data_IF_358124585813
#
_entry.id   IF_358124585813
#
_cell.length_a   1.000
_cell.length_b   1.000
_cell.length_c   1.000
_cell.angle_alpha   90.00
_cell.angle_beta   90.00
_cell.angle_gamma   90.00
#
_symmetry.space_group_name_H-M   'P 1'
#
loop_
_entity.id
_entity.type
_entity.pdbx_description
1 polymer ?
#
# COMPACT_ATOMS: atom_id res chain seq x y z
N UNK A 1 2.58 -22.10 -15.63
CA UNK A 1 3.02 -21.87 -14.75
C UNK A 1 2.01 -22.71 -13.73
N UNK A 2 2.52 -23.87 -12.81
CA UNK A 2 1.67 -24.56 -12.29
C UNK A 2 1.51 -24.35 -10.80
N UNK A 3 0.24 -23.88 -10.44
CA UNK A 3 -0.25 -23.96 -9.17
C UNK A 3 0.64 -24.41 -7.84
N UNK A 4 1.33 -25.65 -7.92
CA UNK A 4 1.66 -26.63 -7.48
C UNK A 4 3.49 -25.47 -6.91
N UNK A 5 3.81 -25.27 -7.62
CA UNK A 5 4.74 -24.28 -8.18
C UNK A 5 5.69 -22.88 -7.30
N UNK A 6 4.26 -22.53 -7.59
CA UNK A 6 4.18 -21.22 -6.40
C UNK A 6 3.69 -21.85 -5.07
N UNK A 7 3.30 -22.91 -4.89
CA UNK A 7 2.51 -22.97 -3.62
C UNK A 7 4.49 -24.10 -2.98
N UNK A 8 5.39 -24.88 -3.61
CA UNK A 8 6.06 -25.02 -2.81
C UNK A 8 6.99 -24.10 -2.63
N UNK A 9 7.54 -22.89 -3.19
CA UNK A 9 8.20 -21.55 -2.49
C UNK A 9 7.36 -21.34 -1.15
N UNK A 10 6.34 -21.04 -1.11
CA UNK A 10 5.85 -20.58 -0.12
C UNK A 10 6.10 -21.77 1.29
N UNK A 11 5.86 -22.84 0.82
CA UNK A 11 5.99 -24.03 1.88
C UNK A 11 7.49 -24.09 2.49
N UNK A 12 8.70 -23.76 1.27
CA UNK A 12 10.12 -23.53 1.55
C UNK A 12 10.16 -22.33 2.47
N UNK A 13 9.67 -21.38 1.96
CA UNK A 13 9.85 -20.04 2.91
C UNK A 13 9.27 -20.24 4.15
N UNK A 14 8.30 -20.46 4.49
CA UNK A 14 7.59 -20.97 5.43
C UNK A 14 8.41 -22.08 6.58
N UNK A 15 8.51 -23.02 6.28
CA UNK A 15 9.49 -23.86 6.84
C UNK A 15 10.75 -23.37 7.42
N UNK A 16 11.50 -22.51 6.65
CA UNK A 16 12.77 -22.25 6.84
C UNK A 16 12.98 -21.18 8.17
N UNK A 17 11.71 -20.06 7.67
CA UNK A 17 11.78 -18.99 8.30
C UNK A 17 10.98 -19.67 9.98
N UNK A 18 10.13 -20.78 9.93
CA UNK A 18 9.88 -21.14 11.56
C UNK A 18 10.64 -21.81 12.00
N UNK A 19 11.85 -22.82 11.06
CA UNK A 19 12.94 -23.25 12.02
C UNK A 19 14.11 -22.23 12.31
N UNK A 20 13.81 -21.24 11.65
CA UNK A 20 15.25 -20.01 12.05
C UNK A 20 14.39 -19.28 13.25
N UNK A 21 13.61 -19.55 13.72
CA UNK A 21 12.81 -19.08 15.34
C UNK A 21 12.20 -20.51 16.28
N UNK A 22 13.06 -21.56 16.13
CA UNK A 22 12.41 -22.26 17.02
C UNK A 22 11.02 -22.77 16.81
N UNK A 23 10.02 -22.41 15.72
CA UNK A 23 8.76 -22.64 15.89
C UNK A 23 8.32 -23.49 14.62
N UNK A 24 9.13 -24.04 13.73
CA UNK A 24 8.89 -25.24 13.17
C UNK A 24 7.98 -26.21 13.01
N UNK A 25 6.55 -26.50 12.86
CA UNK A 25 5.85 -27.39 13.03
C UNK A 25 5.57 -28.82 12.32
N UNK A 26 5.26 -29.77 12.69
CA UNK A 26 5.59 -31.07 12.00
C UNK A 26 4.37 -31.40 10.24
N UNK A 27 3.70 -30.02 10.18
CA UNK A 27 2.66 -29.93 9.12
C UNK A 27 3.63 -29.29 8.07
N UNK A 28 3.96 -28.08 8.69
CA UNK A 28 5.04 -27.64 7.57
C UNK A 28 6.37 -28.30 7.01
N UNK A 29 6.83 -29.21 8.16
CA UNK A 29 8.05 -29.55 8.27
C UNK A 29 7.68 -31.07 6.65
N UNK A 30 6.42 -31.51 7.48
CA UNK A 30 6.46 -33.17 6.45
C UNK A 30 6.23 -32.46 5.24
N UNK A 31 5.13 -31.82 4.90
CA UNK A 31 4.92 -30.75 3.67
C UNK A 31 6.09 -30.42 2.84
N UNK A 32 7.30 -28.91 3.60
CA UNK A 32 7.93 -28.97 2.91
C UNK A 32 8.91 -30.39 2.62
N UNK A 33 9.41 -31.03 2.92
CA UNK A 33 10.42 -31.92 3.20
C UNK A 33 9.58 -33.16 2.01
N UNK A 34 7.98 -33.15 1.61
CA UNK A 34 7.80 -33.83 0.59
C UNK A 34 7.72 -33.40 -1.11
N UNK A 35 7.75 -31.70 -0.95
CA UNK A 35 7.90 -31.15 -1.98
C UNK A 35 9.22 -30.91 -2.15
N UNK A 36 10.17 -31.35 -1.38
CA UNK A 36 11.71 -31.53 -2.07
C UNK A 36 12.00 -32.76 -2.40
N UNK A 37 11.57 -33.81 -1.80
CA UNK A 37 11.90 -34.99 -2.09
C UNK A 37 11.07 -35.84 -3.75
N UNK A 38 9.98 -34.93 -4.18
CA UNK A 38 9.56 -35.09 -5.01
C UNK A 38 10.10 -34.12 -6.29
N UNK A 39 10.88 -33.31 -6.11
CA UNK A 39 11.82 -32.34 -6.96
C UNK A 39 10.63 -31.15 -7.37
N UNK A 40 9.66 -31.33 -6.55
CA UNK A 40 8.39 -30.12 -6.98
C UNK A 40 9.28 -28.48 -7.12
N UNK A 41 9.33 -27.77 -8.15
CA UNK A 41 10.55 -26.45 -8.24
C UNK A 41 11.55 -26.75 -8.91
N UNK A 42 12.06 -27.55 -8.85
CA UNK A 42 13.27 -28.07 -10.09
C UNK A 42 13.20 -27.99 -10.97
N UNK A 43 11.97 -28.78 -11.67
CA UNK A 43 12.05 -28.53 -12.97
C UNK A 43 11.58 -27.07 -14.15
N UNK A 44 10.98 -26.65 -13.27
CA UNK A 44 10.78 -25.05 -13.85
C UNK A 44 12.62 -24.80 -14.27
N UNK A 45 13.53 -24.88 -13.30
CA UNK A 45 14.86 -24.80 -13.63
C UNK A 45 15.90 -25.44 -14.68
N UNK A 46 15.82 -26.77 -14.86
CA UNK A 46 16.03 -27.50 -16.23
C UNK A 46 15.77 -26.69 -17.51
N UNK A 47 14.80 -26.31 -17.37
CA UNK A 47 14.67 -25.86 -19.07
C UNK A 47 15.04 -24.55 -18.84
N UNK A 48 16.09 -24.05 -18.04
CA UNK A 48 16.38 -22.58 -17.72
C UNK A 48 17.85 -22.68 -18.29
N UNK A 49 18.50 -22.94 -17.32
CA UNK A 49 20.07 -23.29 -17.21
C UNK A 49 20.82 -24.37 -16.16
N UNK A 50 21.44 -25.10 -16.64
CA UNK A 50 21.77 -26.64 -15.80
C UNK A 50 22.55 -25.67 -15.16
N UNK A 51 23.52 -24.43 -14.78
CA UNK A 51 24.33 -24.21 -13.49
C UNK A 51 23.39 -23.64 -12.79
N UNK A 52 22.28 -22.99 -13.30
CA UNK A 52 20.48 -22.34 -12.26
C UNK A 52 20.15 -23.56 -11.37
N UNK A 53 19.58 -24.83 -12.20
CA UNK A 53 18.90 -26.11 -11.99
C UNK A 53 20.28 -26.37 -10.71
N UNK A 54 21.87 -26.45 -10.90
CA UNK A 54 22.60 -27.22 -10.25
C UNK A 54 22.77 -26.58 -8.48
N UNK A 55 22.37 -25.30 -8.52
CA UNK A 55 22.54 -23.96 -7.90
C UNK A 55 21.14 -24.02 -6.76
N UNK A 56 19.97 -24.93 -7.39
CA UNK A 56 18.72 -24.34 -6.63
C UNK A 56 18.84 -26.17 -5.97
N UNK A 57 19.39 -26.89 -6.97
CA UNK A 57 19.07 -28.20 -6.41
C UNK A 57 19.74 -28.35 -4.66
N UNK A 58 20.92 -27.51 -4.82
CA UNK A 58 22.00 -26.75 -3.49
C UNK A 58 21.00 -26.32 -2.47
N UNK A 59 20.67 -25.24 -2.76
CA UNK A 59 19.67 -24.86 -1.98
C UNK A 59 18.87 -25.77 -1.49
N UNK A 60 17.92 -26.41 -1.89
CA UNK A 60 17.20 -27.42 -1.40
C UNK A 60 17.78 -28.34 -0.38
N UNK A 61 18.96 -29.04 -1.02
CA UNK A 61 19.23 -30.35 -0.16
C UNK A 61 19.76 -29.61 1.09
N UNK A 62 20.68 -28.30 0.65
CA UNK A 62 20.85 -27.45 2.29
C UNK A 62 19.89 -27.13 3.55
N UNK A 63 18.61 -26.63 2.28
CA UNK A 63 17.22 -26.78 3.40
C UNK A 63 16.40 -28.06 4.22
N UNK A 64 16.36 -28.94 3.07
CA UNK A 64 16.88 -30.32 3.64
C UNK A 64 17.33 -30.40 4.90
N UNK A 65 18.68 -30.23 4.80
CA UNK A 65 19.56 -30.97 5.92
C UNK A 65 19.49 -29.95 7.16
N UNK A 66 18.85 -28.36 6.89
CA UNK A 66 18.55 -27.73 7.98
C UNK A 66 17.10 -28.24 8.56
N UNK A 67 15.89 -29.01 8.28
CA UNK A 67 14.54 -28.72 8.31
C UNK A 67 15.02 -30.33 9.15
N UNK A 68 15.48 -31.20 8.86
CA UNK A 68 15.72 -32.24 9.78
C UNK A 68 17.43 -32.51 10.78
N UNK A 69 17.59 -30.95 11.13
CA UNK A 69 18.64 -30.82 12.05
C UNK A 69 18.01 -30.72 13.23
N UNK A 70 17.99 -30.38 14.45
CA UNK A 70 17.30 -30.23 16.08
C UNK A 70 17.40 -28.23 15.57
N UNK A 71 15.46 -27.94 16.00
CA UNK A 71 15.75 -26.77 16.04
C UNK A 71 16.59 -25.73 17.24
N UNK A 72 16.43 -24.51 16.80
CA UNK A 72 17.28 -23.35 17.68
C UNK A 72 16.17 -23.33 18.89
N UNK A 73 16.79 -22.95 19.84
CA UNK A 73 15.65 -22.57 20.72
C UNK A 73 14.58 -21.73 20.32
N UNK A 74 13.32 -21.52 20.75
CA UNK A 74 12.43 -20.87 20.62
C UNK A 74 12.68 -19.04 20.59
N UNK A 75 13.22 -18.08 19.93
CA UNK A 75 13.23 -16.36 19.58
C UNK A 75 12.03 -16.14 19.78
N UNK A 76 12.13 -15.15 20.44
CA UNK A 76 10.59 -13.96 21.05
C UNK A 76 10.56 -13.68 19.68
N UNK A 77 9.34 -13.51 19.45
CA UNK A 77 8.46 -12.92 18.23
C UNK A 77 7.95 -11.24 18.70
N UNK A 78 8.41 -10.36 17.92
CA UNK A 78 8.20 -9.30 18.50
C UNK A 78 6.59 -8.90 18.19
N UNK A 79 5.74 -9.10 18.42
CA UNK A 79 4.20 -8.47 18.47
C UNK A 79 3.95 -7.12 17.69
N UNK A 80 4.04 -7.03 17.04
CA UNK A 80 3.87 -5.62 15.77
C UNK A 80 2.81 -4.98 16.52
N UNK A 81 2.92 -4.01 17.14
CA UNK A 81 2.03 -3.30 17.96
C UNK A 81 0.60 -2.68 16.53
N UNK A 82 -0.65 -3.05 17.21
CA UNK A 82 -1.20 -3.03 15.95
C UNK A 82 -1.85 -1.07 16.04
N UNK A 83 -1.58 -0.18 15.00
CA UNK A 83 -2.01 1.25 15.16
C UNK A 83 -3.06 1.47 14.70
N UNK A 84 -4.27 1.86 14.84
CA UNK A 84 -5.87 2.35 14.89
C UNK A 84 -5.40 3.78 14.82
N UNK A 85 -5.89 4.16 13.76
CA UNK A 85 -5.97 5.58 13.58
C UNK A 85 -6.84 6.26 14.17
N UNK A 86 -6.87 7.78 14.90
CA UNK A 86 -7.27 7.90 16.12
C UNK A 86 -8.35 8.60 15.67
N UNK A 87 -8.15 9.22 14.37
CA UNK A 87 -8.97 10.54 13.90
C UNK A 87 -10.74 9.60 13.82
N UNK A 88 -11.47 10.64 13.71
CA UNK A 88 -12.92 10.19 13.24
C UNK A 88 -13.24 10.76 12.25
N UNK A 89 -14.38 9.33 11.14
CA UNK A 89 -14.52 9.93 9.90
C UNK A 89 -15.49 11.37 10.12
N UNK A 90 -14.97 12.19 9.01
CA UNK A 90 -15.65 13.51 9.35
C UNK A 90 -14.47 15.01 9.77
N UNK A 91 -13.74 13.83 10.26
CA UNK A 91 -12.33 14.68 11.02
C UNK A 91 -11.76 15.73 9.25
N UNK A 92 -11.62 16.47 9.59
CA UNK A 92 -10.94 17.39 8.53
C UNK A 92 -9.83 18.45 9.31
N UNK A 93 -9.10 18.41 8.44
CA UNK A 93 -8.18 19.26 8.84
C UNK A 93 -6.92 19.81 7.31
N UNK A 94 -6.21 20.91 7.25
CA UNK A 94 -5.36 21.68 6.72
C UNK A 94 -4.36 21.37 7.05
N UNK A 95 -3.28 21.66 5.76
CA UNK A 95 -1.93 21.97 6.45
C UNK A 95 -1.49 23.03 4.71
N UNK A 96 0.01 23.54 5.39
CA UNK A 96 0.23 24.16 4.14
C UNK A 96 1.49 23.97 4.15
N UNK A 97 1.39 23.90 2.32
CA UNK A 97 2.33 23.37 1.29
C UNK A 97 3.22 24.17 2.02
N UNK A 98 4.62 23.83 2.32
CA UNK A 98 5.77 24.65 2.70
C UNK A 98 7.45 24.05 2.23
N UNK A 99 7.18 22.78 1.31
CA UNK A 99 8.48 22.27 0.84
C UNK A 99 8.88 23.28 0.03
N UNK A 100 10.84 23.51 0.18
CA UNK A 100 11.07 24.48 -0.06
C UNK A 100 11.63 23.72 -2.04
N UNK A 101 11.74 22.72 -2.13
CA UNK A 101 12.06 22.08 -3.15
C UNK A 101 10.55 22.47 -4.11
N UNK A 102 9.69 23.29 -3.66
CA UNK A 102 8.11 23.64 -4.61
C UNK A 102 8.28 24.39 -4.33
N UNK A 103 9.25 25.38 -4.10
CA UNK A 103 9.09 27.10 -4.37
C UNK A 103 8.78 27.32 -5.79
N UNK A 104 9.24 27.24 -6.65
CA UNK A 104 8.41 27.42 -7.99
C UNK A 104 6.79 26.92 -8.58
N UNK A 105 6.55 25.90 -7.59
CA UNK A 105 5.14 25.61 -7.64
C UNK A 105 3.95 26.23 -7.36
N UNK A 106 2.33 26.51 -8.25
CA UNK A 106 1.28 27.76 -7.75
C UNK A 106 0.82 27.42 -6.45
N UNK A 107 1.05 25.93 -5.48
CA UNK A 107 0.47 25.63 -4.64
C UNK A 107 1.17 25.49 -3.54
N UNK A 108 2.30 26.50 -3.76
CA UNK A 108 3.61 27.05 -3.03
C UNK A 108 3.01 28.02 -1.62
N UNK A 109 2.78 27.57 -0.65
CA UNK A 109 2.27 28.80 0.81
C UNK A 109 0.52 28.62 0.56
N UNK A 110 0.07 27.60 -0.50
CA UNK A 110 -1.55 27.15 -0.53
C UNK A 110 -1.90 26.01 0.60
N UNK A 111 -3.29 26.59 1.12
CA UNK A 111 -3.39 25.73 2.43
C UNK A 111 -4.25 24.39 1.45
N UNK A 112 -4.15 23.15 2.09
CA UNK A 112 -4.63 22.25 1.40
C UNK A 112 -5.55 21.86 2.86
N UNK A 113 -6.94 21.24 2.18
CA UNK A 113 -7.45 20.82 3.05
C UNK A 113 -7.70 19.35 3.08
N UNK A 114 -7.60 18.50 3.69
CA UNK A 114 -8.37 16.75 3.91
C UNK A 114 -9.55 16.49 4.79
N UNK A 115 -10.04 15.96 3.86
CA UNK A 115 -11.36 15.08 4.95
C UNK A 115 -10.93 13.35 5.41
N UNK A 116 -11.06 13.02 6.58
CA UNK A 116 -10.86 11.57 6.62
C UNK A 116 -12.43 10.86 6.19
N UNK A 117 -12.35 10.05 5.25
CA UNK A 117 -13.76 9.69 4.89
C UNK A 117 -13.84 7.94 5.15
N UNK A 118 -12.35 7.49 5.45
CA UNK A 118 -12.86 6.07 5.80
C UNK A 118 -11.34 5.63 6.24
N UNK A 119 -11.76 4.25 6.60
CA UNK A 119 -10.63 3.25 6.83
C UNK A 119 -10.12 2.25 6.10
N UNK A 120 -8.55 2.47 5.70
CA UNK A 120 -7.97 0.88 5.29
C UNK A 120 -7.35 0.43 6.20
N UNK A 121 -7.47 -1.19 5.75
CA UNK A 121 -6.59 -2.37 6.94
C UNK A 121 -5.05 -2.15 5.53
N UNK A 122 -4.04 -2.10 6.35
CA UNK A 122 -3.04 -2.21 5.89
C UNK A 122 -1.73 -2.79 6.63
N UNK A 123 -1.29 -4.05 5.96
CA UNK A 123 -0.24 -4.59 6.67
C UNK A 123 1.00 -3.75 7.64
N UNK A 124 1.41 -4.92 8.63
CA UNK A 124 0.48 -6.10 8.79
C UNK A 124 -0.87 -6.11 10.24
N UNK A 125 -1.14 -5.40 9.80
CA UNK A 125 -2.98 -4.95 10.65
C UNK A 125 -2.56 -3.63 11.37
N UNK A 126 -2.39 -2.50 10.59
CA UNK A 126 -2.67 -1.15 11.04
C UNK A 126 -3.95 -0.76 10.20
N UNK A 127 -4.77 -0.04 10.96
CA UNK A 127 -6.10 0.84 10.31
C UNK A 127 -5.41 1.92 10.37
N UNK A 128 -5.51 2.43 8.99
CA UNK A 128 -4.74 4.21 8.45
C UNK A 128 -5.62 4.44 7.92
N UNK A 129 -5.81 6.23 7.90
CA UNK A 129 -6.92 7.03 7.64
C UNK A 129 -6.98 6.38 5.84
N UNK A 130 -8.16 7.21 5.19
CA UNK A 130 -7.82 7.09 3.79
C UNK A 130 -8.92 8.92 4.05
N UNK A 131 -8.07 9.51 3.11
CA UNK A 131 -8.31 11.29 3.05
C UNK A 131 -8.56 11.25 1.85
N UNK A 132 -9.94 12.95 1.64
CA UNK A 132 -10.20 12.67 0.23
C UNK A 132 -9.58 14.59 0.61
N UNK A 133 -8.66 14.81 -0.61
CA UNK A 133 -8.57 16.30 -0.44
C UNK A 133 -10.11 17.55 -1.10
N UNK A 134 -10.12 18.60 -0.10
CA UNK A 134 -10.69 19.44 -0.44
C UNK A 134 -10.56 20.39 -1.86
N UNK A 135 -10.38 21.73 -2.08
CA UNK A 135 -9.94 22.45 -3.09
C UNK A 135 -10.03 24.35 -2.26
N UNK A 136 -9.73 24.19 -1.56
CA UNK A 136 -9.47 25.50 -1.03
C UNK A 136 -8.70 26.98 -1.29
N UNK A 137 -7.35 26.10 -1.76
CA UNK A 137 -6.09 26.75 -2.27
C UNK A 137 -5.86 27.88 -2.12
N UNK A 138 -6.50 28.48 -0.10
CA UNK A 138 -6.51 29.74 -0.14
C UNK A 138 -4.56 30.12 0.50
N UNK A 139 -4.65 31.34 0.60
CA UNK A 139 -2.66 31.84 1.44
C UNK A 139 -3.05 31.90 2.85
N UNK A 140 -4.10 31.97 3.19
CA UNK A 140 -4.61 31.78 5.21
C UNK A 140 -5.08 30.33 5.31
N UNK A 141 -4.85 29.94 6.13
CA UNK A 141 -5.70 28.62 7.38
C UNK A 141 -7.28 28.86 6.48
N UNK A 142 -7.98 27.81 5.98
CA UNK A 142 -9.07 27.98 6.18
C UNK A 142 -10.25 27.85 7.16
N UNK A 143 -11.52 28.30 8.07
CA UNK A 143 -12.22 27.63 8.31
C UNK A 143 -12.99 26.75 8.14
N UNK A 144 -13.78 26.16 9.23
CA UNK A 144 -14.53 24.69 8.70
C UNK A 144 -15.90 25.27 7.97
N UNK A 145 -16.68 26.41 8.56
CA UNK A 145 -17.33 27.30 7.38
C UNK A 145 -17.59 27.56 6.16
N UNK A 146 -16.17 27.97 6.17
CA UNK A 146 -15.39 28.43 5.26
C UNK A 146 -15.64 27.34 3.94
N UNK A 147 -15.32 25.92 4.27
CA UNK A 147 -15.17 24.95 3.38
C UNK A 147 -16.25 24.18 3.01
N UNK A 148 -17.16 24.51 3.62
CA UNK A 148 -18.70 23.85 3.45
C UNK A 148 -18.80 24.58 2.02
N UNK A 149 -18.51 25.38 1.41
CA UNK A 149 -18.78 25.64 0.30
C UNK A 149 -17.88 25.34 -0.79
N UNK A 150 -16.82 24.36 -0.89
CA UNK A 150 -15.89 23.74 -1.07
C UNK A 150 -15.66 22.58 -1.81
N UNK A 151 -15.35 22.29 -3.06
CA UNK A 151 -15.68 20.86 -3.56
C UNK A 151 -14.37 19.90 -3.24
N UNK A 152 -14.76 18.40 -2.98
CA UNK A 152 -13.63 17.58 -3.23
C UNK A 152 -13.16 17.30 -4.81
N UNK A 153 -11.59 17.60 -4.66
CA UNK A 153 -10.86 17.13 -5.87
C UNK A 153 -11.27 15.93 -6.28
N UNK A 154 -11.48 16.17 -7.84
CA UNK A 154 -11.58 15.11 -8.85
C UNK A 154 -10.53 14.84 -9.79
N UNK A 155 -9.83 13.67 -9.67
CA UNK A 155 -8.45 13.42 -10.89
C UNK A 155 -9.15 12.85 -11.96
N UNK A 156 -9.04 13.45 -13.33
CA UNK A 156 -9.35 12.94 -14.37
C UNK A 156 -7.98 11.97 -14.45
N UNK A 157 -8.57 11.12 -14.72
CA UNK A 157 -7.38 9.90 -15.33
C UNK A 157 -7.92 9.29 -17.11
N UNK A 158 -6.96 9.62 -17.65
CA UNK A 158 -6.80 8.88 -19.06
C UNK A 158 -6.44 7.19 -18.91
N UNK A 159 -7.46 6.74 -19.42
CA UNK A 159 -6.81 4.71 -19.34
C UNK A 159 -6.75 4.56 -20.77
N UNK A 160 -5.35 3.95 -21.37
CA UNK A 160 -5.38 3.86 -22.52
C UNK A 160 -5.12 1.91 -22.11
N UNK A 161 -6.75 1.16 -22.42
CA UNK A 161 -7.32 0.36 -23.08
C UNK A 161 -6.19 -0.69 -23.84
N UNK A 162 -5.48 -1.69 -23.79
CA UNK A 162 -4.41 -1.95 -24.59
C UNK A 162 -4.86 -3.56 -24.72
N UNK A 163 -4.96 -3.61 -26.13
CA UNK A 163 -5.19 -5.14 -26.87
C UNK A 163 -4.11 -6.49 -26.15
N UNK A 164 -4.54 -7.35 -26.55
CA UNK A 164 -3.49 -8.43 -25.95
C UNK A 164 -1.91 -8.26 -26.90
N UNK A 165 -1.77 -7.55 -28.13
CA UNK A 165 -0.63 -7.11 -28.23
C UNK A 165 0.31 -5.71 -27.32
N UNK A 166 -0.63 -5.25 -26.57
CA UNK A 166 -0.54 -4.28 -26.04
C UNK A 166 -0.45 -2.76 -26.37
N UNK A 167 -0.85 -3.04 -27.69
CA UNK A 167 -1.35 -1.38 -28.77
C UNK A 167 -2.39 -0.72 -28.02
N UNK A 168 -2.82 0.53 -27.87
CA UNK A 168 -4.11 1.23 -27.14
C UNK A 168 -4.98 1.24 -28.43
N UNK A 169 -6.49 0.44 -27.28
CA UNK A 169 -7.28 0.72 -28.01
C UNK A 169 -8.38 1.63 -27.94
N UNK A 170 -7.83 2.59 -26.74
CA UNK A 170 -8.74 3.94 -27.39
C UNK A 170 -8.50 4.44 -25.89
N UNK A 171 -8.83 5.95 -25.68
CA UNK A 171 -8.63 6.42 -24.61
C UNK A 171 -9.26 6.93 -23.73
N UNK A 172 -9.85 6.42 -22.75
CA UNK A 172 -11.00 7.02 -21.75
C UNK A 172 -10.28 7.83 -20.71
N UNK A 173 -11.27 8.90 -20.55
CA UNK A 173 -11.16 9.67 -19.29
C UNK A 173 -12.12 9.97 -18.66
N UNK A 174 -11.74 9.19 -17.35
CA UNK A 174 -13.09 8.93 -16.35
C UNK A 174 -12.50 10.63 -15.20
N UNK A 175 -13.41 10.89 -14.51
CA UNK A 175 -13.48 11.78 -13.66
C UNK A 175 -13.48 10.54 -12.11
N UNK A 176 -12.24 10.44 -11.03
CA UNK A 176 -12.44 9.62 -10.15
C UNK A 176 -12.13 10.79 -8.97
N UNK A 177 -12.99 10.51 -7.73
CA UNK A 177 -13.06 10.86 -6.40
C UNK A 177 -11.45 10.42 -5.85
N UNK A 178 -10.56 11.47 -5.77
CA UNK A 178 -9.52 11.17 -5.03
C UNK A 178 -9.47 10.75 -3.87
N UNK A 179 -8.48 9.86 -3.40
CA UNK A 179 -8.42 9.33 -2.03
C UNK A 179 -6.98 9.23 -1.58
N UNK A 180 -6.45 9.40 -0.34
CA UNK A 180 -5.21 9.30 -0.22
C UNK A 180 -5.30 8.42 1.17
N UNK A 181 -4.22 7.67 0.47
CA UNK A 181 -4.20 6.63 2.14
C UNK A 181 -2.83 6.65 2.86
N UNK A 182 -2.91 7.26 4.10
CA UNK A 182 -1.72 7.48 4.67
C UNK A 182 -0.81 6.77 5.81
N UNK A 183 -0.03 6.09 4.92
CA UNK A 183 0.80 4.63 5.37
C UNK A 183 1.45 5.08 6.30
N UNK A 184 1.73 6.06 7.10
CA UNK A 184 2.70 6.15 7.99
C UNK A 184 1.74 7.29 9.19
N UNK A 185 2.30 7.16 10.61
CA UNK A 185 1.52 7.90 11.48
C UNK A 185 2.67 9.00 11.78
N UNK A 186 3.74 8.72 11.80
CA UNK A 186 4.87 9.81 11.87
C UNK A 186 4.83 10.76 10.58
N UNK A 187 5.39 11.48 11.26
CA UNK A 187 5.91 12.86 10.26
C UNK A 187 5.17 13.34 9.61
N UNK A 188 3.60 14.07 10.27
CA UNK A 188 2.45 14.60 10.12
C UNK A 188 3.55 16.08 10.09
N UNK A 189 2.83 16.46 8.77
CA UNK A 189 3.17 18.27 8.81
C UNK A 189 3.50 18.92 9.95
N UNK A 190 4.20 20.01 10.63
CA UNK A 190 3.99 20.86 11.39
C UNK A 190 2.88 21.82 11.31
N UNK A 191 2.71 22.17 10.15
CA UNK A 191 1.35 23.07 9.81
C UNK A 191 0.21 22.34 9.64
N UNK A 192 0.09 21.21 10.20
CA UNK A 192 -0.94 20.30 9.68
C UNK A 192 -2.00 20.67 11.32
N UNK A 193 -3.29 21.66 10.99
CA UNK A 193 -3.91 21.69 11.81
C UNK A 193 -5.95 21.22 11.40
N UNK A 194 -6.18 20.89 12.87
CA UNK A 194 -7.76 20.23 13.02
C UNK A 194 -8.65 21.16 12.92
N UNK A 195 -9.47 21.43 12.07
CA UNK A 195 -10.28 22.24 11.49
C UNK A 195 -11.61 22.03 12.13
N UNK A 196 -12.31 21.00 12.23
CA UNK A 196 -13.29 20.67 12.76
C UNK A 196 -14.02 19.32 12.13
N UNK A 197 -14.79 18.42 12.59
CA UNK A 197 -15.91 17.45 11.93
C UNK A 197 -16.85 17.83 11.02
N UNK A 198 -16.75 17.54 9.93
CA UNK A 198 -18.03 17.56 8.65
C UNK A 198 -18.88 16.31 8.27
N UNK A 199 -20.02 15.80 8.04
CA UNK A 199 -20.47 15.15 7.82
C UNK A 199 -19.58 14.10 6.60
N UNK A 200 -19.80 13.31 6.22
CA UNK A 200 -19.27 12.36 4.98
C UNK A 200 -20.23 11.77 4.29
N UNK A 201 -20.58 12.28 3.04
CA UNK A 201 -21.49 12.53 1.58
C UNK A 201 -21.41 10.42 1.32
N UNK A 202 -19.95 10.04 1.36
CA UNK A 202 -19.68 8.88 1.05
C UNK A 202 -18.73 8.08 1.81
N UNK A 203 -19.30 7.21 2.94
CA UNK A 203 -17.96 6.47 3.73
C UNK A 203 -17.33 5.52 2.85
N UNK A 204 -16.14 5.53 2.93
CA UNK A 204 -15.03 4.90 2.34
C UNK A 204 -14.93 3.19 2.27
N UNK A 205 -16.06 2.53 3.00
CA UNK A 205 -16.26 1.14 3.05
C UNK A 205 -16.99 0.79 1.41
N UNK A 206 -17.20 1.27 0.52
CA UNK A 206 -17.71 1.73 -1.05
C UNK A 206 -16.42 2.23 -1.57
N UNK A 207 -15.27 2.97 -0.80
CA UNK A 207 -14.39 3.18 -2.55
C UNK A 207 -13.31 1.34 -2.31
N UNK A 208 -13.14 1.21 -1.45
CA UNK A 208 -12.29 0.03 -1.33
C UNK A 208 -13.07 -1.87 -2.09
N UNK A 209 -14.08 -1.49 -2.05
CA UNK A 209 -15.16 -3.21 -2.45
C UNK A 209 -15.90 -2.77 -3.63
N UNK A 210 -15.89 -1.08 -4.29
CA UNK A 210 -16.77 -1.24 -5.09
C UNK A 210 -16.20 -1.59 -6.92
N UNK A 211 -16.20 -2.32 -7.54
CA UNK A 211 -16.03 -2.56 -8.77
C UNK A 211 -16.32 -1.72 -9.62
N UNK A 212 -17.02 -0.88 -8.81
CA UNK A 212 -17.55 0.15 -9.70
C UNK A 212 -16.56 1.05 -9.38
N UNK A 213 -15.47 1.48 -10.75
CA UNK A 213 -13.94 1.97 -10.67
C UNK A 213 -14.43 3.53 -10.98
N UNK A 214 -15.09 4.15 -9.80
CA UNK A 214 -15.22 5.37 -9.70
C UNK A 214 -14.30 5.88 -8.51
N UNK A 215 -13.08 5.64 -8.09
CA UNK A 215 -12.19 6.03 -6.86
C UNK A 215 -10.90 5.74 -7.27
N UNK A 216 -9.93 6.18 -7.13
CA UNK A 216 -8.73 5.66 -7.07
C UNK A 216 -7.93 6.21 -5.41
N UNK A 217 -7.67 5.34 -5.01
CA UNK A 217 -6.99 5.27 -3.99
C UNK A 217 -5.02 5.28 -4.10
N UNK A 218 -4.62 6.77 -3.86
CA UNK A 218 -3.18 6.91 -3.91
C UNK A 218 -2.28 6.64 -2.52
N UNK A 219 -1.63 5.92 -2.51
CA UNK A 219 -0.76 5.72 -1.24
C UNK A 219 0.37 6.30 -1.01
N UNK A 220 0.50 7.26 0.09
CA UNK A 220 1.47 8.30 0.46
C UNK A 220 1.62 8.17 1.54
N UNK A 221 3.19 8.47 2.41
CA UNK A 221 3.55 8.91 3.48
C UNK A 221 3.08 10.28 3.67
N UNK A 222 3.18 10.90 5.22
CA UNK A 222 3.08 12.11 5.06
C UNK A 222 4.50 12.68 4.83
N UNK A 223 5.54 12.66 4.99
CA UNK A 223 6.79 13.07 4.57
C UNK A 223 6.59 13.35 3.04
N UNK A 224 5.65 12.49 2.41
CA UNK A 224 5.78 12.84 0.83
C UNK A 224 4.80 13.62 0.16
N UNK A 225 3.89 13.97 1.24
CA UNK A 225 2.57 14.33 0.59
C UNK A 225 2.21 15.62 -0.04
N UNK A 226 2.93 16.21 -0.02
CA UNK A 226 3.47 17.64 -0.41
C UNK A 226 3.76 17.63 -1.97
N UNK A 227 5.09 16.82 -2.25
CA UNK A 227 5.38 16.39 -3.48
C UNK A 227 4.81 15.44 -4.33
N UNK A 228 3.72 14.53 -3.72
CA UNK A 228 2.85 13.95 -4.42
C UNK A 228 1.42 14.32 -4.49
N UNK A 229 1.12 15.48 -3.64
CA UNK A 229 -0.12 16.17 -4.26
C UNK A 229 0.18 17.12 -5.36
N UNK A 230 1.10 17.95 -5.26
CA UNK A 230 1.64 18.96 -6.18
C UNK A 230 1.68 18.26 -7.73
N UNK A 231 2.60 17.05 -7.80
CA UNK A 231 2.55 16.09 -8.98
C UNK A 231 1.79 15.52 -9.54
N UNK A 232 0.57 16.18 -8.91
CA UNK A 232 -1.20 15.23 -9.04
C UNK A 232 -1.69 16.86 -9.36
N UNK A 233 -1.65 17.41 -9.16
CA UNK A 233 -2.54 18.56 -9.19
C UNK A 233 -2.04 19.63 -10.14
N UNK A 234 -0.89 19.32 -10.89
CA UNK A 234 -0.40 20.57 -11.65
C UNK A 234 -1.52 20.78 -12.98
N UNK A 235 -2.64 20.38 -12.82
CA UNK A 235 -3.46 21.04 -14.07
C UNK A 235 -4.60 21.58 -13.36
N UNK A 236 -4.48 21.93 -11.89
CA UNK A 236 -5.10 23.14 -11.52
C UNK A 236 -4.62 24.75 -11.50
N UNK A 237 -4.68 24.52 -12.58
CA UNK A 237 -4.79 25.82 -13.59
C UNK A 237 -5.98 26.79 -14.10
#
# INVERSE_FOLDING_TARGET
MNDDDDCAVVWFALADTQWKYGRLSETVKSKALEYIDNGINLQLWTEADEKLYSKRENVLADLKKKLESPQPPKKRIHKQRRYICPWKIGDVFAFQINNEELNQHPLFHRWIVLQKVGNVEWYPCHTIPVMTAINSLKTTCPTLEEISEFRFIKIGKHYFQRDNQGLPIGDFKYDYDFGLVMTSKRNIPDTFVYLGNRNVERPTNAYIRSQEKKAELFYFSWKDIEKGLTNRFSDFG
#
